data_IF_339161639938
#
_entry.id   IF_339161639938
#
_cell.length_a   1.000
_cell.length_b   1.000
_cell.length_c   1.000
_cell.angle_alpha   90.00
_cell.angle_beta   90.00
_cell.angle_gamma   90.00
#
_symmetry.space_group_name_H-M   'P 1'
#
loop_
_entity.id
_entity.type
_entity.pdbx_description
1 polymer ?
#
# COMPACT_ATOMS: atom_id res chain seq x y z
N UNK A 1 34.91 -24.93 -69.68
CA UNK A 1 34.58 -24.80 -68.59
C UNK A 1 34.94 -25.81 -67.04
N UNK A 2 35.85 -25.65 -66.87
CA UNK A 2 36.25 -27.00 -65.59
C UNK A 2 35.23 -26.50 -64.45
N UNK A 3 34.52 -27.83 -64.40
CA UNK A 3 33.92 -28.23 -63.33
C UNK A 3 34.68 -28.17 -61.83
N UNK A 4 36.39 -27.97 -61.49
CA UNK A 4 36.65 -27.86 -60.57
C UNK A 4 36.67 -26.33 -60.09
N UNK A 5 36.33 -25.43 -61.11
CA UNK A 5 36.61 -23.98 -60.39
C UNK A 5 35.08 -23.72 -59.74
N UNK A 6 34.09 -24.33 -60.20
CA UNK A 6 32.46 -24.29 -59.78
C UNK A 6 32.29 -25.03 -58.58
N UNK A 7 32.90 -26.35 -58.60
CA UNK A 7 33.41 -26.79 -56.83
C UNK A 7 33.93 -25.77 -55.47
N UNK A 8 34.93 -25.06 -56.63
CA UNK A 8 35.84 -24.62 -55.05
C UNK A 8 34.69 -23.14 -54.93
N UNK A 9 34.26 -22.74 -56.07
CA UNK A 9 33.56 -21.55 -55.53
C UNK A 9 32.54 -21.79 -55.05
N UNK A 10 31.80 -22.69 -55.10
CA UNK A 10 30.75 -23.28 -54.01
C UNK A 10 30.92 -23.52 -52.49
N UNK A 11 32.01 -24.02 -52.59
CA UNK A 11 33.21 -24.33 -51.29
C UNK A 11 33.59 -23.33 -50.04
N UNK A 12 33.88 -21.90 -50.93
CA UNK A 12 33.99 -20.53 -50.65
C UNK A 12 32.53 -19.80 -50.03
N UNK A 13 31.84 -19.79 -50.73
CA UNK A 13 29.67 -19.57 -50.32
C UNK A 13 29.69 -20.21 -48.86
N UNK A 14 29.81 -21.61 -49.03
CA UNK A 14 29.38 -22.77 -47.77
C UNK A 14 30.45 -22.22 -46.41
N UNK A 15 31.68 -22.15 -46.85
CA UNK A 15 32.31 -21.39 -45.83
C UNK A 15 32.47 -20.41 -44.97
N UNK A 16 32.23 -18.98 -45.65
CA UNK A 16 31.59 -17.77 -45.76
C UNK A 16 29.87 -18.02 -45.33
N UNK A 17 29.23 -18.39 -45.37
CA UNK A 17 27.74 -18.65 -44.95
C UNK A 17 28.31 -18.92 -43.22
N UNK A 18 28.59 -20.27 -43.38
CA UNK A 18 28.83 -20.76 -42.14
C UNK A 18 29.67 -19.80 -40.94
N UNK A 19 30.60 -18.95 -41.50
CA UNK A 19 30.90 -18.39 -40.87
C UNK A 19 30.35 -16.86 -40.42
N UNK A 20 29.16 -16.70 -41.27
CA UNK A 20 28.11 -15.43 -40.73
C UNK A 20 27.00 -16.61 -39.64
N UNK A 21 26.83 -17.41 -40.00
CA UNK A 21 26.02 -18.20 -39.13
C UNK A 21 26.14 -18.24 -37.74
N UNK A 22 27.84 -18.62 -37.63
CA UNK A 22 28.23 -18.54 -36.54
C UNK A 22 28.75 -17.50 -35.89
N UNK A 23 28.75 -16.44 -36.72
CA UNK A 23 28.85 -15.16 -35.89
C UNK A 23 27.72 -14.40 -35.38
N UNK A 24 26.54 -14.71 -36.19
CA UNK A 24 25.49 -14.05 -35.41
C UNK A 24 24.80 -15.20 -34.61
N UNK A 25 25.40 -16.21 -34.01
CA UNK A 25 25.03 -17.24 -33.19
C UNK A 25 25.43 -17.33 -32.09
N UNK A 26 26.90 -16.19 -32.04
CA UNK A 26 27.54 -16.03 -30.98
C UNK A 26 27.07 -14.63 -30.23
N UNK A 27 26.78 -13.97 -31.23
CA UNK A 27 26.30 -11.87 -31.27
C UNK A 27 24.70 -12.68 -30.43
N UNK A 28 23.87 -13.51 -30.97
CA UNK A 28 22.87 -13.69 -30.37
C UNK A 28 23.08 -14.16 -28.39
N UNK A 29 23.46 -14.84 -28.53
CA UNK A 29 23.73 -15.55 -27.51
C UNK A 29 24.21 -14.82 -25.66
N UNK A 30 25.19 -13.49 -26.63
CA UNK A 30 25.44 -12.47 -25.85
C UNK A 30 24.80 -11.61 -25.68
N UNK A 31 23.69 -11.28 -26.69
CA UNK A 31 21.98 -10.11 -25.92
C UNK A 31 21.60 -10.84 -25.31
N UNK A 32 21.47 -12.51 -25.53
CA UNK A 32 20.53 -13.16 -24.40
C UNK A 32 21.03 -13.14 -23.25
N UNK A 33 22.15 -13.49 -23.15
CA UNK A 33 22.62 -13.21 -21.65
C UNK A 33 22.99 -11.35 -21.21
N UNK A 34 22.70 -10.65 -21.58
CA UNK A 34 22.73 -9.31 -21.42
C UNK A 34 21.15 -9.29 -20.36
N UNK A 35 20.08 -9.49 -21.66
CA UNK A 35 18.88 -9.41 -21.31
C UNK A 35 18.40 -10.40 -20.19
N UNK A 36 19.32 -11.09 -19.97
CA UNK A 36 19.10 -12.27 -18.61
C UNK A 36 19.66 -11.61 -17.46
N UNK A 37 20.91 -11.24 -17.69
CA UNK A 37 21.15 -10.12 -16.92
C UNK A 37 20.31 -9.16 -15.89
N UNK A 38 19.72 -8.33 -17.32
CA UNK A 38 18.78 -7.31 -16.59
C UNK A 38 17.42 -7.42 -16.16
N UNK A 39 16.81 -8.81 -16.46
CA UNK A 39 16.00 -9.64 -15.81
C UNK A 39 16.23 -9.96 -14.24
N UNK A 40 17.54 -10.59 -14.15
CA UNK A 40 17.55 -10.76 -12.78
C UNK A 40 17.38 -9.24 -11.76
N UNK A 41 17.96 -8.38 -12.31
CA UNK A 41 18.33 -7.33 -11.81
C UNK A 41 16.79 -6.85 -11.12
N UNK A 42 15.92 -6.60 -12.26
CA UNK A 42 14.62 -6.25 -12.24
C UNK A 42 13.70 -6.77 -11.24
N UNK A 43 13.74 -8.13 -11.01
CA UNK A 43 13.58 -9.40 -10.45
C UNK A 43 13.56 -9.14 -8.68
N UNK A 44 15.25 -8.90 -8.52
CA UNK A 44 15.70 -8.20 -7.26
C UNK A 44 14.94 -7.20 -6.95
N UNK A 45 15.11 -6.28 -7.56
CA UNK A 45 14.71 -4.77 -7.35
C UNK A 45 13.27 -4.82 -6.93
N UNK A 46 12.26 -5.73 -7.95
CA UNK A 46 10.73 -5.96 -7.51
C UNK A 46 10.87 -6.58 -6.18
N UNK A 47 11.43 -7.62 -6.09
CA UNK A 47 11.70 -8.04 -4.52
C UNK A 47 11.52 -7.52 -3.25
N UNK A 48 12.85 -6.71 -3.23
CA UNK A 48 13.38 -5.77 -2.38
C UNK A 48 12.11 -4.81 -1.99
N UNK A 49 10.94 -4.27 -3.25
CA UNK A 49 10.15 -2.99 -2.86
C UNK A 49 9.23 -3.66 -2.42
N UNK A 50 8.76 -5.03 -2.91
CA UNK A 50 7.62 -5.75 -2.26
C UNK A 50 7.80 -5.94 -0.86
N UNK A 51 9.08 -6.12 0.02
CA UNK A 51 9.62 -6.34 0.90
C UNK A 51 9.31 -4.82 1.94
N UNK A 52 9.44 -3.63 1.22
CA UNK A 52 9.35 -2.36 1.65
C UNK A 52 8.01 -2.14 1.75
N UNK A 53 6.96 -2.51 0.29
CA UNK A 53 5.54 -2.57 0.55
C UNK A 53 5.21 -3.39 1.71
N UNK A 54 5.31 -4.65 2.12
CA UNK A 54 4.60 -5.27 3.05
C UNK A 54 4.62 -4.55 4.33
N UNK A 55 5.72 -3.83 4.83
CA UNK A 55 5.84 -2.95 6.02
C UNK A 55 5.49 -1.92 5.84
N UNK A 56 4.57 -1.25 5.16
CA UNK A 56 3.69 -0.20 4.73
C UNK A 56 2.08 -0.77 5.22
N UNK A 57 1.78 -1.89 4.47
CA UNK A 57 0.93 -2.84 4.61
C UNK A 57 0.83 -2.84 6.17
N UNK A 58 1.82 -3.63 6.75
CA UNK A 58 1.42 -3.68 8.38
C UNK A 58 1.30 -2.54 9.22
N UNK A 59 1.68 -1.29 8.76
CA UNK A 59 1.51 -0.06 9.20
C UNK A 59 0.08 0.31 9.01
N UNK A 60 -0.72 0.09 7.83
CA UNK A 60 -1.83 0.26 7.65
C UNK A 60 -2.51 -0.59 8.25
N UNK A 61 -2.66 -1.79 8.70
CA UNK A 61 -3.42 -2.88 9.14
C UNK A 61 -3.25 -2.44 10.69
N UNK A 62 -2.45 -2.21 11.45
CA UNK A 62 -2.18 -1.33 12.68
C UNK A 62 -3.22 -0.06 13.18
N UNK A 63 -2.91 1.24 12.39
CA UNK A 63 -3.72 1.92 11.76
C UNK A 63 -5.30 1.42 11.94
N UNK A 64 -5.31 0.89 11.23
CA UNK A 64 -7.05 0.32 10.89
C UNK A 64 -7.45 -0.23 12.16
N UNK A 65 -7.12 -0.95 12.78
CA UNK A 65 -6.88 -2.10 13.73
C UNK A 65 -7.28 -1.03 15.14
N UNK A 66 -6.35 0.03 15.33
CA UNK A 66 -6.78 0.94 16.06
C UNK A 66 -7.98 2.21 15.99
N UNK A 67 -8.64 2.24 14.89
CA UNK A 67 -9.36 2.79 14.17
C UNK A 67 -11.20 2.06 14.68
N UNK A 68 -11.07 0.49 14.80
CA UNK A 68 -11.97 -0.62 14.48
C UNK A 68 -12.25 -0.05 16.05
N UNK A 69 -11.24 -0.34 17.14
CA UNK A 69 -11.17 -0.82 18.46
C UNK A 69 -11.75 0.79 19.10
N UNK A 70 -11.58 2.19 18.43
CA UNK A 70 -11.84 3.02 18.77
C UNK A 70 -12.98 3.65 18.65
N UNK A 71 -13.93 3.17 17.43
CA UNK A 71 -15.16 2.98 16.75
C UNK A 71 -16.16 1.53 18.16
N UNK A 72 -15.29 0.53 17.77
CA UNK A 72 -16.12 -0.50 18.74
C UNK A 72 -16.55 -0.33 20.32
N UNK A 73 -15.54 0.53 21.00
CA UNK A 73 -15.60 1.23 22.37
C UNK A 73 -17.13 1.90 22.01
N UNK A 74 -16.92 3.03 21.18
CA UNK A 74 -17.94 4.35 21.61
C UNK A 74 -19.43 3.52 20.71
N UNK A 75 -19.81 2.96 20.26
CA UNK A 75 -20.97 1.59 19.42
C UNK A 75 -20.72 0.73 20.96
N UNK A 76 -20.46 0.13 21.48
CA UNK A 76 -20.33 -0.90 22.58
C UNK A 76 -21.19 -0.01 23.59
N UNK A 77 -20.50 0.60 24.01
CA UNK A 77 -21.02 1.58 24.97
C UNK A 77 -22.55 1.98 24.92
N UNK A 78 -22.73 2.70 23.69
CA UNK A 78 -24.48 3.11 23.28
C UNK A 78 -25.02 2.25 23.48
N UNK A 79 -24.72 0.86 22.46
CA UNK A 79 -25.55 -0.33 22.50
C UNK A 79 -26.21 -1.03 23.70
N UNK A 80 -25.25 -0.96 24.86
CA UNK A 80 -25.46 -1.86 25.97
C UNK A 80 -25.96 -0.40 27.12
N UNK A 81 -25.84 0.67 27.29
CA UNK A 81 -26.20 1.92 28.03
C UNK A 81 -27.67 2.72 27.48
N UNK A 82 -27.70 2.68 26.27
CA UNK A 82 -28.49 3.92 25.21
C UNK A 82 -28.22 5.26 25.96
N UNK A 83 -26.31 5.59 26.43
CA UNK A 83 -26.22 6.78 26.38
C UNK A 83 -24.08 6.08 26.45
N UNK A 84 -23.75 7.59 26.66
CA UNK A 84 -22.06 7.38 26.68
C UNK A 84 -22.04 8.17 27.92
N UNK A 85 -20.86 7.45 28.57
CA UNK A 85 -19.83 7.76 29.49
C UNK A 85 -19.13 9.17 28.94
N UNK A 86 -19.37 10.34 29.19
CA UNK A 86 -18.46 11.46 28.40
C UNK A 86 -17.03 11.70 29.22
N UNK A 87 -16.01 11.25 29.23
CA UNK A 87 -14.99 10.99 30.24
C UNK A 87 -13.54 10.98 29.13
N UNK A 88 -12.18 11.30 29.83
CA UNK A 88 -11.64 11.37 28.99
C UNK A 88 -11.17 10.05 27.51
N UNK A 89 -11.88 9.01 28.30
CA UNK A 89 -11.54 7.69 27.18
C UNK A 89 -12.63 7.86 25.75
N UNK A 90 -13.77 8.65 26.26
CA UNK A 90 -14.58 8.81 25.30
C UNK A 90 -14.05 9.55 24.53
N UNK A 91 -13.99 10.83 24.75
CA UNK A 91 -13.19 11.77 24.30
C UNK A 91 -11.82 11.24 23.26
N UNK A 92 -11.52 10.70 23.82
CA UNK A 92 -9.74 9.77 23.15
C UNK A 92 -10.27 9.10 21.95
N UNK A 93 -11.33 7.87 22.20
CA UNK A 93 -11.34 7.37 20.87
C UNK A 93 -12.15 7.91 19.67
N UNK A 94 -13.11 8.96 20.46
CA UNK A 94 -13.80 10.01 19.22
C UNK A 94 -12.82 10.82 18.56
N UNK A 95 -12.16 11.21 18.93
CA UNK A 95 -11.00 12.13 18.48
C UNK A 95 -9.83 11.50 17.47
N UNK A 96 -9.41 9.47 17.84
CA UNK A 96 -8.69 8.86 16.94
C UNK A 96 -9.36 8.57 15.62
N UNK A 97 -10.56 8.80 16.28
CA UNK A 97 -11.48 8.66 14.48
C UNK A 97 -11.11 9.12 13.33
N UNK A 98 -11.14 10.56 14.11
CA UNK A 98 -10.85 11.72 13.38
C UNK A 98 -9.52 11.95 12.07
N UNK A 99 -8.03 10.86 12.66
CA UNK A 99 -7.18 10.68 12.26
C UNK A 99 -7.42 9.28 10.95
N UNK A 100 -6.55 9.42 9.87
CA UNK A 100 -6.18 8.48 8.98
C UNK A 100 -4.64 8.05 8.81
N UNK A 101 -4.62 7.01 8.16
CA UNK A 101 -3.32 6.55 7.57
C UNK A 101 -3.24 6.69 5.80
N UNK A 102 -2.74 7.48 5.49
CA UNK A 102 -2.65 7.60 3.94
C UNK A 102 -1.95 6.07 3.80
N UNK A 103 -2.33 5.55 2.51
CA UNK A 103 -1.92 4.17 1.84
C UNK A 103 -1.15 4.57 0.43
N UNK A 104 0.03 3.97 0.84
CA UNK A 104 1.05 4.16 -0.58
C UNK A 104 1.52 3.31 -1.02
N UNK A 105 1.91 2.76 -2.73
CA UNK A 105 2.14 2.13 -3.16
C UNK A 105 4.15 2.40 -3.73
N UNK A 106 4.98 1.30 -3.85
CA UNK A 106 6.14 1.44 -3.95
C UNK A 106 6.33 0.42 -4.96
N UNK A 107 6.17 1.45 -5.85
CA UNK A 107 6.10 0.73 -7.55
C UNK A 107 7.32 0.94 -8.37
N UNK A 108 8.47 1.99 -8.22
CA UNK A 108 9.27 2.64 -8.76
C UNK A 108 10.18 1.71 -10.28
N UNK A 109 10.45 -0.10 -9.97
CA UNK A 109 10.86 -0.77 -10.74
C UNK A 109 10.19 -1.42 -11.58
N UNK A 110 8.49 -1.52 -11.29
CA UNK A 110 7.26 -1.54 -12.27
C UNK A 110 7.26 -0.42 -13.31
N UNK A 111 7.17 0.62 -12.31
CA UNK A 111 6.87 2.51 -13.43
C UNK A 111 8.25 2.19 -14.73
N UNK A 112 9.18 1.65 -13.62
CA UNK A 112 10.55 1.56 -15.37
C UNK A 112 9.99 0.26 -15.82
N UNK A 113 9.80 -0.31 -15.82
CA UNK A 113 9.42 -1.87 -16.73
C UNK A 113 8.09 -1.44 -17.70
N UNK A 114 7.41 -0.87 -17.55
CA UNK A 114 6.35 -0.29 -18.35
C UNK A 114 6.66 0.78 -18.78
N UNK A 115 7.07 1.55 -18.39
CA UNK A 115 7.74 2.90 -19.58
C UNK A 115 8.81 3.23 -20.37
N UNK A 116 9.20 1.54 -20.25
CA UNK A 116 10.70 1.33 -20.73
C UNK A 116 10.11 0.21 -21.65
N UNK A 117 8.99 -0.23 -22.24
CA UNK A 117 9.13 -1.38 -22.54
C UNK A 117 9.57 -2.73 -22.05
N UNK A 118 10.07 -2.40 -21.09
CA UNK A 118 11.01 -3.55 -20.72
C UNK A 118 10.45 -5.02 -19.69
N UNK A 119 9.15 -4.50 -19.60
CA UNK A 119 7.77 -5.61 -19.19
C UNK A 119 7.46 -6.61 -20.10
N UNK A 120 8.32 -6.52 -21.23
CA UNK A 120 8.38 -7.85 -22.14
C UNK A 120 9.30 -9.06 -21.61
N UNK A 121 10.40 -8.60 -20.78
CA UNK A 121 11.57 -9.36 -20.49
C UNK A 121 10.87 -10.13 -19.36
N UNK A 122 9.86 -10.12 -18.53
CA UNK A 122 9.22 -10.97 -17.87
C UNK A 122 8.00 -11.65 -19.10
N UNK A 123 8.24 -12.08 -19.71
CA UNK A 123 7.36 -12.73 -20.76
C UNK A 123 8.23 -14.09 -20.58
N UNK A 124 9.43 -13.86 -21.05
CA UNK A 124 9.91 -15.39 -20.92
C UNK A 124 10.01 -16.16 -19.43
N UNK A 125 10.07 -15.51 -18.28
CA UNK A 125 9.76 -15.89 -16.77
C UNK A 125 8.66 -16.79 -16.32
N UNK A 126 7.02 -16.30 -17.45
CA UNK A 126 5.74 -16.43 -16.60
C UNK A 126 5.24 -15.40 -15.54
N UNK A 127 6.38 -14.69 -14.94
CA UNK A 127 6.06 -13.40 -13.78
C UNK A 127 4.91 -12.25 -14.57
N UNK A 128 5.18 -12.07 -15.80
CA UNK A 128 4.67 -11.10 -16.23
C UNK A 128 2.74 -10.68 -15.78
N UNK A 129 2.23 -11.52 -15.66
CA UNK A 129 0.78 -11.45 -15.50
C UNK A 129 0.77 -10.86 -13.97
N UNK A 130 1.42 -12.32 -13.41
CA UNK A 130 1.37 -11.98 -11.61
C UNK A 130 2.11 -10.48 -11.45
N UNK A 131 3.16 -9.77 -11.74
CA UNK A 131 3.36 -8.54 -11.65
C UNK A 131 2.31 -7.39 -11.82
N UNK A 132 2.03 -7.76 -13.80
CA UNK A 132 0.77 -6.83 -13.47
C UNK A 132 -0.35 -7.21 -13.06
N UNK A 133 -1.07 -8.06 -12.60
CA UNK A 133 -2.07 -8.62 -11.88
C UNK A 133 -2.04 -7.56 -10.73
N UNK A 134 -0.62 -7.70 -9.54
CA UNK A 134 -0.73 -7.75 -8.21
C UNK A 134 -0.48 -5.85 -8.38
N UNK A 135 0.18 -5.11 -9.21
CA UNK A 135 0.39 -3.91 -9.11
C UNK A 135 -1.29 -3.11 -9.40
N UNK A 136 -1.49 -3.43 -10.85
CA UNK A 136 -3.41 -3.39 -11.06
C UNK A 136 -4.20 -3.38 -9.21
N UNK A 137 -3.46 -4.48 -8.90
CA UNK A 137 -4.79 -4.56 -7.50
C UNK A 137 -4.72 -3.46 -6.41
N UNK A 138 -3.03 -3.65 -6.02
CA UNK A 138 -2.63 -2.58 -5.16
C UNK A 138 -2.60 -1.14 -5.48
N UNK A 139 -2.29 -0.44 -6.69
CA UNK A 139 -3.13 0.73 -7.15
C UNK A 139 -4.84 0.95 -7.22
N UNK A 140 -5.59 -0.08 -7.28
CA UNK A 140 -6.73 -0.08 -6.73
C UNK A 140 -6.82 0.16 -5.49
N UNK A 141 -6.64 -0.39 -4.54
CA UNK A 141 -6.35 -0.07 -2.89
C UNK A 141 -6.13 0.78 -2.33
N UNK A 142 -4.70 1.69 -2.80
CA UNK A 142 -4.71 2.23 -2.79
C UNK A 142 -5.71 3.67 -3.23
N UNK A 143 -6.05 3.88 -3.82
CA UNK A 143 -6.78 5.04 -4.55
C UNK A 143 -8.45 4.93 -3.85
N UNK A 144 -8.77 3.28 -3.26
CA UNK A 144 -10.22 3.37 -2.73
C UNK A 144 -9.70 3.92 -1.44
N UNK A 145 -8.69 3.66 -0.87
CA UNK A 145 -8.49 4.17 0.99
C UNK A 145 -8.12 4.93 0.84
N UNK A 146 -7.75 5.92 -0.36
CA UNK A 146 -7.30 7.49 -0.04
C UNK A 146 -8.36 8.26 -0.33
N UNK A 147 -9.85 7.70 -1.48
CA UNK A 147 -10.67 8.45 -1.69
C UNK A 147 -11.93 8.31 -0.18
N UNK A 148 -11.71 6.96 0.08
CA UNK A 148 -12.55 6.71 1.83
C UNK A 148 -11.97 7.68 2.82
N UNK A 149 -10.56 7.98 2.35
CA UNK A 149 -9.88 8.93 3.73
C UNK A 149 -10.55 10.48 3.33
N UNK A 150 -10.22 11.02 2.19
CA UNK A 150 -10.39 11.93 2.05
C UNK A 150 -12.39 12.61 2.15
N UNK A 151 -13.00 11.90 1.11
CA UNK A 151 -14.32 11.65 1.48
C UNK A 151 -15.58 11.43 2.31
N UNK A 152 -14.53 9.95 3.34
CA UNK A 152 -15.86 9.66 4.09
C UNK A 152 -15.29 9.80 5.38
N UNK A 153 -13.71 10.16 5.65
CA UNK A 153 -13.11 10.20 7.37
C UNK A 153 -12.83 11.46 7.16
N UNK A 154 -12.70 12.16 6.87
CA UNK A 154 -12.62 14.01 6.19
C UNK A 154 -13.48 14.86 6.31
N UNK A 155 -14.41 14.34 5.75
CA UNK A 155 -15.33 15.20 5.07
C UNK A 155 -16.91 14.94 5.53
N UNK A 156 -16.53 14.32 6.35
CA UNK A 156 -17.84 13.14 6.60
C UNK A 156 -17.68 13.34 8.15
N UNK A 157 -16.90 12.13 9.19
CA UNK A 157 -16.57 12.39 10.59
C UNK A 157 -15.74 13.02 11.07
N UNK A 158 -14.79 13.91 10.28
CA UNK A 158 -13.70 14.83 10.68
C UNK A 158 -14.13 15.84 10.66
N UNK A 159 -15.28 16.44 9.74
CA UNK A 159 -16.14 17.51 9.52
C UNK A 159 -17.24 17.56 10.93
N UNK A 160 -18.06 16.41 10.86
CA UNK A 160 -19.09 16.43 12.16
C UNK A 160 -18.30 16.82 13.61
N UNK A 161 -17.09 15.91 13.61
CA UNK A 161 -16.66 16.12 15.10
C UNK A 161 -15.98 17.28 14.66
N UNK A 162 -15.56 18.10 14.19
CA UNK A 162 -15.31 19.24 14.34
C UNK A 162 -16.46 20.49 14.89
N UNK A 163 -17.71 20.26 14.43
CA UNK A 163 -18.68 21.04 15.05
C UNK A 163 -19.07 20.63 16.16
N UNK A 164 -19.55 19.92 16.87
CA UNK A 164 -20.06 19.08 18.04
C UNK A 164 -18.78 18.31 19.14
N UNK A 165 -17.79 17.87 18.66
CA UNK A 165 -16.48 16.94 18.94
C UNK A 165 -15.40 18.06 20.23
N UNK A 166 -15.31 17.63 21.44
CA UNK A 166 -14.14 17.72 22.00
C UNK A 166 -12.84 17.15 21.48
N UNK A 167 -11.72 18.00 21.02
CA UNK A 167 -10.79 17.10 20.41
C UNK A 167 -9.78 17.01 21.96
N UNK A 168 -9.61 15.94 22.34
CA UNK A 168 -8.48 15.26 23.17
C UNK A 168 -7.55 14.29 22.85
N UNK A 169 -6.64 14.06 22.41
CA UNK A 169 -5.34 13.29 22.58
C UNK A 169 -4.35 13.47 23.42
N UNK A 170 -4.18 12.84 23.89
CA UNK A 170 -2.56 12.69 24.83
C UNK A 170 -2.00 11.23 24.46
N UNK A 171 -2.11 10.55 22.94
CA UNK A 171 -1.56 9.85 22.33
C UNK A 171 -0.35 9.61 21.11
N UNK A 172 -1.06 10.92 20.63
CA UNK A 172 -0.59 11.20 19.05
C UNK A 172 0.97 11.88 19.04
N UNK A 173 0.57 12.58 20.32
CA UNK A 173 2.17 13.28 20.57
C UNK A 173 2.78 12.70 21.38
N UNK A 174 3.01 11.18 22.04
CA UNK A 174 3.44 10.33 22.13
C UNK A 174 4.38 9.51 21.39
N UNK A 175 3.76 9.08 20.53
CA UNK A 175 4.23 8.18 18.86
C UNK A 175 5.16 9.11 18.03
N UNK A 176 4.62 10.52 17.99
CA UNK A 176 5.82 11.48 17.81
C UNK A 176 6.66 11.27 18.08
N UNK A 177 8.13 10.56 17.83
CA UNK A 177 9.64 11.47 18.09
C UNK A 177 9.98 12.04 17.54
N UNK A 178 10.02 13.32 17.64
CA UNK A 178 10.34 14.28 16.56
C UNK A 178 12.26 14.06 16.16
N UNK A 179 12.14 13.98 15.22
CA UNK A 179 13.81 13.72 14.48
C UNK A 179 14.39 14.82 15.27
N UNK A 180 13.91 15.53 15.34
CA UNK A 180 14.69 17.13 16.00
C UNK A 180 13.65 17.90 16.73
N UNK A 181 13.47 17.94 18.24
CA UNK A 181 13.05 18.31 19.02
C UNK A 181 12.41 19.69 18.85
N UNK A 182 11.03 20.06 18.22
CA UNK A 182 10.20 20.60 19.28
C UNK A 182 10.60 20.51 20.96
N UNK A 183 11.01 22.27 21.62
CA UNK A 183 10.53 21.53 22.98
C UNK A 183 9.21 21.27 23.16
N UNK A 184 8.64 19.60 23.22
CA UNK A 184 7.47 19.45 23.80
C UNK A 184 7.53 19.66 25.63
N UNK A 185 7.67 20.80 25.76
CA UNK A 185 6.68 20.66 27.03
C UNK A 185 5.47 20.58 26.65
N UNK A 186 5.26 19.30 26.83
CA UNK A 186 4.18 18.07 26.70
C UNK A 186 3.54 19.14 27.97
N UNK A 187 2.65 20.08 28.54
CA UNK A 187 1.23 19.81 28.74
C UNK A 187 0.42 18.90 28.27
N UNK A 188 0.82 17.75 28.99
CA UNK A 188 -0.22 16.79 28.60
C UNK A 188 -1.74 17.31 28.81
N UNK A 189 -2.19 18.46 27.92
CA UNK A 189 -3.34 18.75 27.62
C UNK A 189 -4.44 18.19 28.71
N UNK A 190 -4.80 18.50 30.09
CA UNK A 190 -5.56 18.03 31.29
C UNK A 190 -6.98 18.64 29.92
N UNK A 191 -7.76 17.63 30.65
CA UNK A 191 -8.97 17.55 29.94
C UNK A 191 -10.12 18.86 30.50
N UNK A 192 -9.92 19.93 29.90
CA UNK A 192 -10.73 21.27 29.62
C UNK A 192 -12.46 19.95 29.88
N UNK A 193 -12.56 20.58 31.22
CA UNK A 193 -14.20 19.72 31.59
C UNK A 193 -15.58 20.99 30.96
N UNK A 194 -15.05 22.35 30.70
CA UNK A 194 -16.07 23.02 30.52
C UNK A 194 -16.33 22.82 28.69
N UNK A 195 -14.81 22.80 27.62
CA UNK A 195 -15.50 22.28 26.76
C UNK A 195 -16.18 20.94 26.49
N UNK A 196 -15.54 19.84 27.34
CA UNK A 196 -16.08 19.00 27.16
C UNK A 196 -17.81 18.59 27.67
N UNK A 197 -17.94 19.61 28.83
CA UNK A 197 -19.31 19.49 28.66
C UNK A 197 -20.23 20.05 27.62
N UNK A 198 -19.68 21.10 27.10
CA UNK A 198 -20.13 21.65 25.90
C UNK A 198 -20.42 20.83 24.79
N UNK A 199 -19.47 19.95 24.57
CA UNK A 199 -19.69 19.06 23.64
C UNK A 199 -20.44 17.74 23.58
N UNK A 200 -20.67 17.28 25.09
CA UNK A 200 -21.42 16.64 25.80
C UNK A 200 -22.65 16.94 25.60
N UNK A 201 -23.31 18.14 25.47
CA UNK A 201 -24.80 19.00 25.12
C UNK A 201 -24.66 18.92 23.56
N UNK A 202 -24.05 18.68 22.88
CA UNK A 202 -24.02 19.23 21.51
C UNK A 202 -24.24 17.68 21.01
N UNK A 203 -23.19 16.98 21.58
CA UNK A 203 -23.80 15.42 20.85
C UNK A 203 -25.13 14.94 21.45
N UNK A 204 -25.61 15.16 22.09
CA UNK A 204 -26.83 14.73 22.85
C UNK A 204 -28.11 15.34 22.33
N UNK A 205 -27.87 16.45 21.41
CA UNK A 205 -29.23 16.63 20.44
C UNK A 205 -29.37 15.57 19.56
N UNK A 206 -30.99 15.48 19.72
CA UNK A 206 -31.16 14.25 18.85
C UNK A 206 -30.66 14.03 17.46
N UNK A 207 -30.00 15.19 16.61
CA UNK A 207 -29.92 15.51 15.43
C UNK A 207 -28.65 14.82 15.25
N UNK A 208 -27.78 15.62 16.25
CA UNK A 208 -26.41 15.28 16.23
C UNK A 208 -25.62 14.30 16.85
N UNK A 209 -26.66 13.44 17.58
CA UNK A 209 -26.88 12.00 18.59
C UNK A 209 -26.66 10.85 17.27
N UNK A 210 -27.93 11.25 16.63
CA UNK A 210 -28.05 10.33 15.36
C UNK A 210 -26.86 10.45 14.33
N UNK A 211 -26.38 11.63 14.09
CA UNK A 211 -25.68 12.08 13.09
C UNK A 211 -24.19 11.19 13.38
N UNK A 212 -23.62 11.47 15.01
CA UNK A 212 -22.53 11.48 15.36
C UNK A 212 -22.40 9.48 15.50
N UNK A 213 -23.46 8.90 16.02
CA UNK A 213 -23.57 7.07 15.81
C UNK A 213 -23.60 6.65 14.31
N UNK A 214 -23.98 7.35 13.16
CA UNK A 214 -24.05 7.23 11.77
C UNK A 214 -22.62 7.24 11.20
N UNK A 215 -21.77 8.27 11.72
CA UNK A 215 -20.80 8.73 11.81
C UNK A 215 -19.21 7.67 11.96
N UNK A 216 -19.65 7.23 12.94
CA UNK A 216 -18.86 6.26 14.20
C UNK A 216 -19.14 4.56 13.62
N UNK A 217 -20.45 4.79 13.01
CA UNK A 217 -20.38 3.38 12.47
C UNK A 217 -20.04 2.67 10.89
N UNK A 218 -20.55 4.17 9.89
CA UNK A 218 -19.87 4.52 8.78
C UNK A 218 -17.89 4.15 9.02
N UNK A 219 -17.34 4.88 9.84
CA UNK A 219 -16.19 4.91 10.49
C UNK A 219 -15.31 3.38 10.58
N UNK A 220 -16.13 3.03 11.57
CA UNK A 220 -16.10 1.64 11.79
C UNK A 220 -16.37 0.27 10.43
N UNK A 221 -16.80 0.49 9.55
CA UNK A 221 -16.90 -0.21 8.89
C UNK A 221 -16.12 -0.23 7.81
N UNK A 222 -15.36 1.35 7.47
CA UNK A 222 -14.19 1.38 6.59
C UNK A 222 -13.30 0.89 7.09
N UNK A 223 -12.86 1.04 8.29
CA UNK A 223 -11.68 0.38 8.97
C UNK A 223 -11.44 -1.09 8.88
N UNK A 224 -12.54 -1.60 8.96
CA UNK A 224 -12.53 -3.42 8.70
C UNK A 224 -12.36 -3.50 7.41
N UNK A 225 -13.32 -2.53 6.58
CA UNK A 225 -12.92 -2.88 5.33
C UNK A 225 -11.44 -3.26 4.52
N UNK A 226 -11.25 -1.50 5.27
CA UNK A 226 -9.80 -1.33 4.73
C UNK A 226 -8.35 -2.55 5.10
N UNK A 227 -8.93 -2.83 6.68
CA UNK A 227 -7.76 -3.94 7.60
C UNK A 227 -8.25 -5.26 6.70
N UNK A 228 -9.11 -5.39 6.27
CA UNK A 228 -9.62 -6.83 4.94
C UNK A 228 -8.92 -6.72 4.10
N UNK A 229 -8.80 -5.04 3.06
CA UNK A 229 -7.98 -5.71 1.71
C UNK A 229 -6.97 -5.18 2.15
N UNK A 230 -6.26 -4.90 3.23
CA UNK A 230 -4.93 -4.98 3.40
C UNK A 230 -4.21 -6.46 3.88
N UNK A 231 -5.10 -7.27 4.74
CA UNK A 231 -4.74 -8.59 4.82
C UNK A 231 -4.76 -9.30 3.68
N UNK A 232 -5.52 -9.07 2.53
CA UNK A 232 -5.57 -10.02 1.21
C UNK A 232 -4.14 -9.34 0.51
N UNK A 233 -3.76 -8.08 0.31
CA UNK A 233 -2.48 -7.92 -0.08
C UNK A 233 -1.51 -8.26 0.50
N UNK A 234 -1.26 -8.28 1.46
CA UNK A 234 -0.32 -8.99 2.43
C UNK A 234 0.00 -10.43 1.66
N UNK A 235 -1.04 -10.74 1.42
CA UNK A 235 -0.82 -12.48 1.19
C UNK A 235 -0.52 -12.37 -0.43
N UNK A 236 -0.69 -11.74 -1.32
CA UNK A 236 -0.57 -11.88 -2.70
C UNK A 236 0.60 -11.21 -2.93
N UNK A 237 0.98 -10.02 -2.12
CA UNK A 237 2.39 -9.77 -1.62
C UNK A 237 3.82 -10.64 -1.58
N UNK A 238 3.71 -11.03 -0.53
CA UNK A 238 4.17 -12.71 -0.40
C UNK A 238 4.46 -13.66 -1.09
N UNK A 239 3.14 -13.77 -1.91
CA UNK A 239 2.93 -14.61 -3.10
C UNK A 239 3.69 -14.67 -4.05
N UNK A 240 3.99 -12.98 -4.31
CA UNK A 240 4.53 -12.48 -5.40
C UNK A 240 5.64 -12.80 -5.31
N UNK A 241 6.52 -12.08 -3.83
CA UNK A 241 7.92 -12.71 -3.54
C UNK A 241 8.25 -13.89 -3.51
N UNK A 242 7.39 -14.83 -2.80
CA UNK A 242 7.67 -16.34 -3.25
C UNK A 242 8.14 -16.96 -4.14
N UNK A 243 7.13 -16.59 -5.89
CA UNK A 243 7.34 -16.65 -6.70
C UNK A 243 8.47 -15.70 -7.67
N UNK A 244 9.39 -14.84 -7.04
CA UNK A 244 9.75 -14.33 -7.39
C UNK A 244 11.38 -14.61 -7.04
N UNK A 245 11.09 -14.99 -5.88
CA UNK A 245 12.57 -15.65 -5.39
C UNK A 245 12.60 -17.05 -5.94
N UNK A 246 11.42 -17.75 -6.15
CA UNK A 246 11.80 -19.21 -6.46
C UNK A 246 12.67 -18.92 -8.29
N UNK A 247 11.97 -17.53 -8.82
CA UNK A 247 12.89 -17.42 -10.15
C UNK A 247 13.99 -17.31 -10.09
N UNK A 248 14.35 -16.70 -9.14
CA UNK A 248 15.69 -16.17 -9.07
C UNK A 248 16.86 -17.36 -8.11
N UNK A 249 16.17 -18.24 -7.84
CA UNK A 249 17.30 -20.09 -7.28
C UNK A 249 17.07 -20.61 -8.30
N UNK A 250 16.25 -20.95 -9.29
CA UNK A 250 16.11 -21.41 -10.63
C UNK A 250 17.37 -21.21 -11.57
N UNK A 251 17.38 -20.24 -11.57
CA UNK A 251 17.98 -19.16 -12.78
C UNK A 251 19.42 -18.68 -12.42
#
# INVERSE_FOLDING_TARGET
MNGKYLKYAIGEIVLVVIGILIALGINSLNEERKLNIQLHEYIRNLKSELTDQTQIIDNQILSESTFVEAANFIINEYQSNKTWKFDSLFFMNATTLTYRNTFIIVDATYIDLLSSGRIGLLEKSKLKNDVLSYYQEVERVEKVINYNNTLLVDQNYGQLYSEIGYYFDNTFLNTIKPKKAYPLTTQIAQMDYGLADISQQLIQEPKNKLSFLNAVQLRYILAISHQQDMITLKDETNELIKKLTEYLEEN
#
